data_IF_933616450914
#
_entry.id   IF_933616450914
#
_cell.length_a   1.000
_cell.length_b   1.000
_cell.length_c   1.000
_cell.angle_alpha   90.00
_cell.angle_beta   90.00
_cell.angle_gamma   90.00
#
_symmetry.space_group_name_H-M   'P 1'
#
loop_
_entity.id
_entity.type
_entity.pdbx_description
1 polymer ?
#
# COMPACT_ATOMS: atom_id res chain seq x y z
N UNK A 1 17.53 8.18 -9.59
CA UNK A 1 16.88 8.12 -10.86
C UNK A 1 16.81 9.40 -11.86
N UNK A 2 17.06 8.81 -13.17
CA UNK A 2 17.22 10.42 -13.75
C UNK A 2 16.12 10.86 -14.01
N UNK A 3 16.15 12.38 -13.87
CA UNK A 3 14.96 13.32 -13.26
C UNK A 3 13.73 13.20 -14.11
N UNK A 4 13.47 12.35 -15.26
CA UNK A 4 12.46 12.39 -15.73
C UNK A 4 10.96 10.88 -15.51
N UNK A 5 11.24 10.07 -14.73
CA UNK A 5 10.86 9.39 -14.43
C UNK A 5 9.58 9.26 -12.97
N UNK A 6 8.35 9.61 -13.52
CA UNK A 6 7.15 9.78 -12.54
C UNK A 6 7.24 8.49 -11.43
N UNK A 7 7.48 9.66 -10.31
CA UNK A 7 7.05 8.23 -9.19
C UNK A 7 5.84 8.58 -8.19
N UNK A 8 5.08 7.85 -7.76
CA UNK A 8 3.91 7.77 -7.23
C UNK A 8 3.91 6.85 -5.56
N UNK A 9 4.08 7.79 -4.64
CA UNK A 9 4.16 6.97 -3.12
C UNK A 9 2.89 7.07 -2.63
N UNK A 10 2.37 5.18 -1.80
CA UNK A 10 0.83 5.33 -1.36
C UNK A 10 1.42 4.67 -0.40
N UNK A 11 0.26 4.57 0.70
CA UNK A 11 0.16 3.74 2.44
C UNK A 11 -1.30 2.92 1.93
N UNK A 12 -1.28 1.59 1.87
CA UNK A 12 -1.69 0.61 1.52
C UNK A 12 -2.60 -0.10 2.72
N UNK A 13 -3.63 0.00 3.22
CA UNK A 13 -4.40 -0.62 4.28
C UNK A 13 -4.56 -1.99 3.83
N UNK A 14 -4.41 -2.91 4.99
CA UNK A 14 -4.75 -4.33 4.68
C UNK A 14 -5.68 -4.80 6.35
N UNK A 15 -6.55 -5.28 5.84
CA UNK A 15 -7.38 -5.50 7.20
C UNK A 15 -7.70 -6.75 7.50
N UNK A 16 -7.45 -7.46 7.99
CA UNK A 16 -8.31 -9.00 8.68
C UNK A 16 -8.92 -8.93 10.07
N UNK A 17 -10.07 -9.53 10.09
CA UNK A 17 -10.88 -9.67 11.26
C UNK A 17 -10.74 -11.10 11.43
N UNK A 18 -10.97 -11.10 13.17
CA UNK A 18 -10.76 -12.43 13.62
C UNK A 18 -11.18 -12.70 15.05
N UNK A 19 -11.93 -14.00 14.98
CA UNK A 19 -12.54 -13.90 16.60
C UNK A 19 -12.05 -14.48 17.41
N UNK A 20 -11.59 -14.20 18.33
CA UNK A 20 -10.56 -14.58 19.68
C UNK A 20 -11.39 -15.68 19.89
N UNK A 21 -10.42 -16.60 20.30
CA UNK A 21 -11.33 -17.80 20.58
C UNK A 21 -11.90 -18.17 22.39
N UNK A 22 -10.80 -17.09 22.82
CA UNK A 22 -10.87 -17.46 24.52
C UNK A 22 -11.98 -15.87 24.87
N UNK A 23 -12.23 -14.52 23.91
CA UNK A 23 -12.98 -13.95 24.84
C UNK A 23 -14.35 -13.61 23.60
N UNK A 24 -14.35 -14.59 22.93
CA UNK A 24 -15.64 -14.61 21.70
C UNK A 24 -15.55 -12.96 21.03
N UNK A 25 -14.62 -12.03 21.33
CA UNK A 25 -14.63 -10.64 20.62
C UNK A 25 -14.42 -10.83 19.07
N UNK A 26 -14.40 -9.72 18.20
CA UNK A 26 -13.91 -9.40 16.78
C UNK A 26 -12.71 -8.94 17.15
N UNK A 27 -11.55 -9.44 16.96
CA UNK A 27 -10.51 -8.35 16.57
C UNK A 27 -10.33 -8.11 15.40
N UNK A 28 -10.18 -6.79 15.28
CA UNK A 28 -9.55 -5.79 13.66
C UNK A 28 -7.86 -6.20 13.78
N UNK A 29 -7.41 -6.24 12.63
CA UNK A 29 -5.73 -5.66 12.70
C UNK A 29 -5.22 -5.61 11.20
N UNK A 30 -5.16 -4.37 10.76
CA UNK A 30 -4.47 -3.57 9.84
C UNK A 30 -3.33 -3.61 9.60
N UNK A 31 -2.66 -3.71 8.47
CA UNK A 31 -1.45 -3.94 8.14
C UNK A 31 -1.10 -2.91 7.46
N UNK A 32 0.15 -2.36 7.45
CA UNK A 32 0.06 -0.99 6.08
C UNK A 32 1.28 -1.11 5.49
N UNK A 33 0.98 -1.63 4.03
CA UNK A 33 2.20 -1.63 3.20
C UNK A 33 2.34 -0.30 2.49
N UNK A 34 3.80 0.29 2.20
CA UNK A 34 4.43 1.29 1.58
C UNK A 34 4.67 0.84 0.30
N UNK A 35 3.96 1.42 -0.62
CA UNK A 35 3.61 1.29 -1.78
C UNK A 35 4.33 1.82 -2.66
N UNK A 36 5.72 1.92 -3.77
CA UNK A 36 6.41 3.18 -4.71
C UNK A 36 5.99 2.43 -5.95
N UNK A 37 5.06 3.38 -6.86
CA UNK A 37 5.08 3.21 -8.59
C UNK A 37 5.56 4.25 -9.06
N UNK A 38 6.54 3.14 -9.97
CA UNK A 38 6.87 4.13 -11.13
C UNK A 38 6.52 4.07 -12.72
N UNK A 39 6.77 5.32 -13.28
CA UNK A 39 6.37 5.43 -14.26
C UNK A 39 4.97 5.68 -14.99
N UNK A 40 4.44 5.09 -15.38
CA UNK A 40 3.09 5.00 -16.67
C UNK A 40 1.75 5.00 -15.39
N UNK A 41 2.28 3.89 -14.63
CA UNK A 41 1.50 3.32 -13.42
C UNK A 41 1.12 4.76 -12.35
N UNK A 42 2.65 4.68 -12.06
CA UNK A 42 3.05 6.50 -11.10
C UNK A 42 2.16 7.59 -11.62
N UNK A 43 1.77 7.94 -12.82
CA UNK A 43 0.64 9.27 -13.78
C UNK A 43 -0.36 8.46 -13.51
N UNK A 44 -0.93 7.73 -14.04
CA UNK A 44 -2.16 6.84 -13.61
C UNK A 44 -2.94 6.63 -12.54
N UNK A 45 -1.91 6.39 -10.99
CA UNK A 45 -2.17 6.38 -9.53
C UNK A 45 -2.26 7.79 -9.07
N UNK A 46 -1.46 8.67 -9.48
CA UNK A 46 -1.81 10.08 -8.76
C UNK A 46 -2.86 10.84 -9.35
N UNK A 47 -3.02 10.45 -10.50
CA UNK A 47 -4.17 11.37 -11.32
C UNK A 47 -5.69 11.04 -10.65
N UNK A 48 -5.38 9.36 -10.55
CA UNK A 48 -6.72 8.94 -10.13
C UNK A 48 -7.15 8.24 -9.08
N UNK A 49 -6.01 8.31 -8.18
CA UNK A 49 -5.93 7.66 -7.22
C UNK A 49 -6.41 8.24 -6.10
N UNK A 50 -7.47 8.09 -4.71
CA UNK A 50 -7.82 9.04 -3.93
C UNK A 50 -7.61 8.33 -2.60
N UNK A 51 -7.62 9.14 -1.88
CA UNK A 51 -7.67 8.27 0.08
C UNK A 51 -9.09 7.49 0.00
N UNK A 52 -9.12 5.81 0.33
CA UNK A 52 -9.92 5.28 0.17
C UNK A 52 -10.39 4.26 -1.24
N UNK A 53 -9.59 5.34 -2.01
CA UNK A 53 -9.60 3.86 -3.21
C UNK A 53 -8.67 2.52 -2.92
N UNK A 54 -10.35 1.46 -3.72
CA UNK A 54 -9.79 0.16 -3.40
C UNK A 54 -8.74 -0.19 -4.87
N UNK A 55 -7.56 -0.68 -4.55
CA UNK A 55 -6.99 -1.27 -5.56
C UNK A 55 -5.89 -2.49 -5.50
N UNK A 56 -5.62 -2.92 -6.68
CA UNK A 56 -5.10 -4.14 -6.40
C UNK A 56 -3.77 -3.46 -6.60
N UNK A 57 -2.69 -4.34 -6.34
CA UNK A 57 -1.00 -4.18 -6.52
C UNK A 57 -0.70 -4.85 -6.49
N UNK A 58 0.45 -5.62 -7.78
CA UNK A 58 1.79 -7.00 -8.10
C UNK A 58 2.66 -6.08 -8.19
N UNK A 59 3.66 -6.61 -7.24
CA UNK A 59 5.20 -6.02 -7.53
C UNK A 59 6.33 -6.97 -6.80
N UNK A 60 7.05 -6.26 -6.17
CA UNK A 60 8.29 -6.92 -5.18
C UNK A 60 8.51 -6.69 -3.79
N UNK A 61 8.66 -7.03 -2.90
CA UNK A 61 9.39 -6.45 -1.55
C UNK A 61 10.63 -6.32 -2.06
N UNK A 62 11.11 -4.96 -1.29
CA UNK A 62 12.64 -4.12 -1.13
C UNK A 62 12.46 -3.52 0.27
N UNK A 63 13.40 -3.87 0.74
CA UNK A 63 14.03 -2.99 1.92
C UNK A 63 15.21 -2.26 1.38
N UNK A 64 15.02 -0.80 1.97
CA UNK A 64 16.03 -0.27 1.53
C UNK A 64 16.58 0.64 3.42
N UNK A 65 18.01 0.83 3.32
CA UNK A 65 18.72 1.07 4.32
C UNK A 65 18.91 2.53 4.00
N UNK A 66 18.54 3.28 4.52
CA UNK A 66 18.99 4.91 4.83
C UNK A 66 19.82 5.18 5.87
N UNK A 67 20.68 6.09 5.78
CA UNK A 67 21.82 6.19 7.45
C UNK A 67 20.94 8.21 8.01
#
# INVERSE_FOLDING_TARGET
LPNSTAVTNLSLATSEQRTDKQTGQKVEKTEWHRVSLFGKVAEIAGEFLHKGSQVYIEGKLQTREWE
#
